data_IF_432632482898
#
_entry.id   IF_432632482898
#
_cell.length_a   1.000
_cell.length_b   1.000
_cell.length_c   1.000
_cell.angle_alpha   90.00
_cell.angle_beta   90.00
_cell.angle_gamma   90.00
#
_symmetry.space_group_name_H-M   'P 1'
#
loop_
_entity.id
_entity.type
_entity.pdbx_description
1 polymer ?
#
# COMPACT_ATOMS: atom_id res chain seq x y z
N UNK A 1 -15.17 -34.77 -60.38
CA UNK A 1 -14.47 -34.02 -59.66
C UNK A 1 -15.71 -33.41 -58.36
N UNK A 2 -16.55 -33.68 -58.39
CA UNK A 2 -17.59 -33.30 -57.16
C UNK A 2 -17.51 -34.14 -56.02
N UNK A 3 -17.10 -35.01 -56.13
CA UNK A 3 -17.47 -36.52 -55.14
C UNK A 3 -16.36 -36.52 -53.91
N UNK A 4 -15.21 -35.71 -54.19
CA UNK A 4 -13.82 -35.47 -53.33
C UNK A 4 -14.20 -34.32 -52.03
N UNK A 5 -14.94 -33.65 -52.42
CA UNK A 5 -14.80 -32.14 -51.82
C UNK A 5 -16.23 -32.70 -50.59
N UNK A 6 -17.00 -33.70 -50.83
CA UNK A 6 -17.99 -33.84 -49.80
C UNK A 6 -17.57 -34.29 -48.67
N UNK A 7 -16.59 -35.38 -49.11
CA UNK A 7 -15.66 -36.03 -47.86
C UNK A 7 -14.49 -35.28 -47.43
N UNK A 8 -14.05 -34.64 -47.71
CA UNK A 8 -13.18 -33.19 -46.84
C UNK A 8 -14.14 -32.70 -46.31
N UNK A 9 -15.00 -32.44 -46.31
CA UNK A 9 -16.28 -31.29 -45.22
C UNK A 9 -16.84 -32.21 -44.51
N UNK A 10 -17.24 -33.27 -44.74
CA UNK A 10 -17.43 -34.19 -43.04
C UNK A 10 -16.23 -34.77 -42.41
N UNK A 11 -14.95 -34.81 -42.75
CA UNK A 11 -13.76 -35.10 -42.14
C UNK A 11 -13.56 -33.94 -41.21
N UNK A 12 -13.94 -32.62 -41.61
CA UNK A 12 -13.40 -31.23 -41.24
C UNK A 12 -14.51 -31.07 -40.16
N UNK A 13 -15.85 -31.22 -40.32
CA UNK A 13 -16.64 -31.31 -39.24
C UNK A 13 -16.69 -32.12 -38.28
N UNK A 14 -16.18 -33.40 -38.62
CA UNK A 14 -15.64 -34.31 -37.08
C UNK A 14 -15.04 -34.11 -36.55
N UNK A 15 -13.62 -33.26 -36.56
CA UNK A 15 -12.85 -32.41 -36.37
C UNK A 15 -13.43 -32.25 -35.19
N UNK A 16 -14.34 -30.68 -35.28
CA UNK A 16 -15.31 -29.77 -34.29
C UNK A 16 -15.58 -30.40 -33.23
N UNK A 17 -16.15 -31.85 -33.09
CA UNK A 17 -16.37 -32.63 -32.00
C UNK A 17 -14.82 -32.79 -30.87
N UNK A 18 -15.00 -31.69 -31.04
CA UNK A 18 -13.68 -31.74 -29.08
C UNK A 18 -14.68 -32.04 -28.15
N UNK A 19 -14.66 -33.48 -27.49
CA UNK A 19 -14.93 -33.75 -26.56
C UNK A 19 -15.08 -32.88 -25.17
N UNK A 20 -15.37 -32.06 -25.01
CA UNK A 20 -15.22 -30.88 -23.86
C UNK A 20 -14.42 -31.55 -22.45
N UNK A 21 -13.82 -32.21 -22.48
CA UNK A 21 -13.14 -32.74 -20.97
C UNK A 21 -13.07 -31.33 -20.06
N UNK A 22 -14.60 -31.59 -19.29
CA UNK A 22 -14.84 -30.64 -18.29
C UNK A 22 -13.33 -30.49 -16.97
N UNK A 23 -12.64 -31.72 -17.38
CA UNK A 23 -11.42 -31.55 -15.71
C UNK A 23 -10.49 -30.96 -16.52
N UNK A 24 -10.20 -29.69 -15.51
CA UNK A 24 -8.69 -29.23 -15.88
C UNK A 24 -7.70 -29.94 -15.40
N UNK A 25 -6.47 -29.99 -16.02
CA UNK A 25 -5.02 -29.91 -15.53
C UNK A 25 -4.57 -29.66 -14.18
N UNK A 26 -4.61 -30.11 -13.41
CA UNK A 26 -4.00 -29.55 -11.88
C UNK A 26 -5.14 -29.33 -10.79
N UNK A 27 -6.06 -29.48 -11.48
CA UNK A 27 -7.14 -29.65 -10.26
C UNK A 27 -8.02 -31.26 -9.94
N UNK A 28 -8.27 -30.91 -8.13
CA UNK A 28 -8.39 -32.58 -7.73
C UNK A 28 -7.24 -34.11 -8.02
N UNK A 29 -8.39 -34.38 -9.14
CA UNK A 29 -7.31 -35.63 -9.89
C UNK A 29 -6.54 -35.43 -11.47
N UNK A 30 -6.80 -34.41 -11.42
CA UNK A 30 -6.54 -33.84 -13.09
C UNK A 30 -7.52 -34.14 -14.09
N UNK A 31 -7.09 -34.89 -15.32
CA UNK A 31 -7.86 -35.21 -16.35
C UNK A 31 -8.43 -36.84 -15.80
N UNK A 32 -8.17 -37.59 -15.07
CA UNK A 32 -9.14 -38.54 -14.85
C UNK A 32 -10.30 -38.59 -13.16
N UNK A 33 -11.38 -39.30 -13.68
CA UNK A 33 -12.37 -38.92 -12.04
C UNK A 33 -11.73 -39.68 -11.30
N UNK A 34 -11.84 -39.03 -10.11
CA UNK A 34 -11.20 -39.64 -8.58
C UNK A 34 -12.16 -40.83 -8.02
N UNK A 35 -13.23 -41.25 -8.50
CA UNK A 35 -13.76 -42.02 -8.49
C UNK A 35 -13.37 -42.94 -9.19
N UNK A 36 -13.51 -43.10 -10.38
CA UNK A 36 -12.42 -44.24 -10.85
C UNK A 36 -11.24 -44.80 -10.95
N UNK A 37 -10.48 -44.01 -10.55
CA UNK A 37 -8.81 -44.01 -10.03
C UNK A 37 -8.81 -45.08 -8.66
N UNK A 38 -10.06 -44.91 -7.72
CA UNK A 38 -10.29 -45.81 -6.81
C UNK A 38 -11.31 -46.96 -6.88
N UNK A 39 -11.75 -47.33 -8.52
CA UNK A 39 -12.64 -48.49 -8.74
C UNK A 39 -13.89 -48.11 -7.51
N UNK A 40 -14.16 -47.13 -7.32
CA UNK A 40 -15.71 -46.87 -6.78
C UNK A 40 -16.78 -46.18 -7.04
N UNK A 41 -17.95 -46.44 -6.70
CA UNK A 41 -19.21 -45.16 -7.66
C UNK A 41 -19.15 -44.35 -6.46
N UNK A 42 -20.22 -43.46 -7.62
CA UNK A 42 -20.18 -41.96 -7.27
C UNK A 42 -21.56 -41.97 -5.46
N UNK A 43 -21.86 -42.81 -5.47
CA UNK A 43 -22.85 -43.24 -4.34
C UNK A 43 -22.06 -43.92 -3.38
N UNK A 44 -20.93 -44.23 -3.13
CA UNK A 44 -19.88 -45.18 -2.54
C UNK A 44 -20.02 -44.29 -0.71
N UNK A 45 -19.84 -45.59 0.36
CA UNK A 45 -20.40 -45.19 1.36
C UNK A 45 -18.22 -44.82 1.45
N UNK A 46 -18.53 -43.99 2.88
CA UNK A 46 -17.18 -43.65 3.18
C UNK A 46 -16.06 -44.78 3.70
N UNK A 47 -16.62 -45.77 4.10
CA UNK A 47 -16.15 -47.45 4.17
C UNK A 47 -15.74 -48.20 3.01
N UNK A 48 -16.74 -48.03 1.88
CA UNK A 48 -15.91 -48.50 0.98
C UNK A 48 -15.29 -47.73 -0.20
N UNK A 49 -15.06 -46.42 0.00
CA UNK A 49 -13.73 -45.56 -0.63
C UNK A 49 -12.83 -45.97 0.45
N UNK A 50 -12.71 -45.95 1.93
CA UNK A 50 -11.27 -46.35 2.71
C UNK A 50 -11.21 -48.07 1.86
N UNK A 51 -12.02 -48.88 1.77
CA UNK A 51 -11.68 -49.66 0.94
C UNK A 51 -10.90 -50.09 0.17
N UNK A 52 -11.42 -49.28 -0.86
CA UNK A 52 -11.17 -49.39 -2.13
C UNK A 52 -9.11 -48.33 -2.40
N UNK A 53 -9.47 -47.61 -1.21
CA UNK A 53 -8.08 -46.97 -1.08
C UNK A 53 -7.07 -47.73 -0.50
N UNK A 54 -7.29 -48.72 0.12
CA UNK A 54 -6.55 -49.87 1.01
C UNK A 54 -5.70 -50.84 -0.20
N UNK A 55 -6.83 -51.59 -0.95
CA UNK A 55 -6.57 -52.00 -1.74
C UNK A 55 -6.00 -51.96 -2.86
N UNK A 56 -5.92 -50.66 -3.74
CA UNK A 56 -4.74 -50.24 -4.50
C UNK A 56 -3.74 -49.46 -3.97
N UNK A 57 -3.68 -48.87 -2.57
CA UNK A 57 -2.46 -48.42 -1.65
C UNK A 57 -1.48 -49.52 -2.24
N UNK A 58 -1.62 -50.91 -1.51
CA UNK A 58 -1.09 -52.02 -0.95
C UNK A 58 -0.77 -52.45 -2.40
N UNK A 59 -1.32 -52.48 -3.39
CA UNK A 59 -1.07 -52.68 -5.26
C UNK A 59 0.09 -52.07 -5.60
N UNK A 60 -0.27 -50.75 -5.34
CA UNK A 60 0.76 -49.39 -5.84
C UNK A 60 1.73 -48.95 -5.49
N UNK A 61 2.66 -49.83 -3.97
CA UNK A 61 3.05 -49.31 -3.22
C UNK A 61 4.47 -49.37 -3.30
N UNK A 62 5.52 -48.27 -3.72
CA UNK A 62 6.77 -48.15 -4.12
C UNK A 62 7.72 -49.22 -3.88
N UNK A 63 7.68 -49.93 -2.49
CA UNK A 63 8.10 -51.10 -2.01
C UNK A 63 7.49 -52.43 -2.61
N UNK A 64 6.58 -52.84 -3.46
CA UNK A 64 6.19 -53.57 -4.47
C UNK A 64 6.79 -53.11 -6.06
N UNK A 65 7.07 -52.40 -6.13
CA UNK A 65 8.16 -51.89 -7.34
C UNK A 65 9.33 -52.86 -7.74
N UNK A 66 9.96 -52.77 -8.72
CA UNK A 66 11.21 -53.20 -9.49
C UNK A 66 12.23 -51.97 -8.88
N UNK A 67 13.21 -52.18 -9.69
CA UNK A 67 14.56 -50.86 -9.90
C UNK A 67 14.22 -50.18 -11.24
N UNK A 68 14.16 -49.02 -11.05
CA UNK A 68 14.31 -48.26 -12.62
C UNK A 68 13.13 -47.04 -13.10
N UNK A 69 12.47 -47.48 -13.96
CA UNK A 69 11.10 -46.39 -14.56
C UNK A 69 9.67 -47.32 -13.68
N UNK A 70 10.05 -48.20 -13.50
CA UNK A 70 8.77 -48.92 -12.66
C UNK A 70 8.84 -48.68 -11.26
N UNK A 71 9.74 -47.98 -10.78
CA UNK A 71 9.36 -47.31 -9.75
C UNK A 71 8.71 -46.05 -9.26
N UNK A 72 9.16 -45.19 -10.84
CA UNK A 72 8.26 -43.88 -11.10
C UNK A 72 6.96 -44.01 -11.04
N UNK A 73 6.78 -44.96 -12.19
CA UNK A 73 5.14 -45.17 -12.12
C UNK A 73 4.59 -45.61 -11.23
N UNK A 74 4.71 -47.10 -10.33
CA UNK A 74 4.15 -47.04 -8.90
C UNK A 74 4.35 -45.84 -8.20
N UNK A 75 5.38 -44.67 -8.10
CA UNK A 75 5.05 -43.84 -6.72
C UNK A 75 4.31 -42.63 -7.70
N UNK A 76 3.75 -42.53 -8.83
CA UNK A 76 2.52 -41.87 -9.65
C UNK A 76 1.74 -42.13 -9.29
N UNK A 77 1.13 -43.03 -9.47
CA UNK A 77 -0.01 -43.92 -9.24
C UNK A 77 -0.41 -43.84 -8.11
N UNK A 78 0.72 -44.34 -6.79
CA UNK A 78 0.59 -44.21 -5.70
C UNK A 78 -0.07 -42.19 -5.04
N UNK A 79 0.27 -41.39 -5.58
CA UNK A 79 0.50 -39.79 -5.59
C UNK A 79 -0.95 -39.95 -6.05
N UNK A 80 -1.91 -40.25 -7.19
CA UNK A 80 -2.82 -39.98 -7.68
C UNK A 80 -3.95 -40.78 -6.70
N UNK A 81 -3.51 -42.09 -6.47
CA UNK A 81 -4.66 -42.94 -5.42
C UNK A 81 -5.00 -42.29 -3.82
N UNK A 82 -3.69 -41.94 -3.54
CA UNK A 82 -3.69 -40.61 -2.48
C UNK A 82 -4.69 -39.41 -2.70
N UNK A 83 -4.10 -38.92 -3.58
CA UNK A 83 -4.97 -37.00 -4.00
C UNK A 83 -6.40 -37.99 -4.07
N UNK A 84 -6.63 -38.73 -4.70
CA UNK A 84 -8.32 -39.11 -5.25
C UNK A 84 -9.03 -39.79 -3.74
N UNK A 85 -8.42 -40.28 -2.87
CA UNK A 85 -8.89 -40.50 -1.66
C UNK A 85 -8.86 -39.21 -0.40
N UNK A 86 -7.68 -38.65 -0.53
CA UNK A 86 -7.85 -37.43 0.55
C UNK A 86 -9.47 -36.64 -0.50
N UNK A 87 -9.51 -36.01 -1.55
CA UNK A 87 -10.90 -35.99 -1.86
C UNK A 87 -12.23 -35.97 -1.66
N UNK A 88 -12.09 -37.40 -1.80
CA UNK A 88 -13.30 -37.96 -1.69
C UNK A 88 -13.74 -38.58 0.04
N UNK A 89 -12.39 -38.55 0.28
CA UNK A 89 -12.65 -38.93 2.31
C UNK A 89 -13.46 -37.64 2.73
N UNK A 90 -13.12 -36.63 2.23
CA UNK A 90 -13.08 -35.37 3.35
C UNK A 90 -14.88 -34.86 2.93
N UNK A 91 -15.77 -34.61 3.23
CA UNK A 91 -17.74 -34.55 2.97
C UNK A 91 -17.44 -33.23 2.03
N UNK A 92 -16.74 -32.08 2.43
CA UNK A 92 -16.73 -30.75 1.73
C UNK A 92 -16.08 -31.04 0.55
N UNK A 93 -15.08 -31.40 0.42
CA UNK A 93 -14.40 -31.60 -0.75
C UNK A 93 -14.88 -32.46 -1.86
N UNK A 94 -15.58 -33.99 -0.97
CA UNK A 94 -16.03 -34.59 -2.11
C UNK A 94 -17.55 -34.28 -2.72
N UNK A 95 -18.07 -33.06 -1.91
CA UNK A 95 -19.21 -31.93 -2.15
C UNK A 95 -18.88 -31.56 -3.86
N UNK A 96 -17.85 -30.38 -2.96
CA UNK A 96 -17.22 -29.41 -4.25
C UNK A 96 -16.89 -30.49 -5.35
N UNK A 97 -15.97 -31.53 -5.27
CA UNK A 97 -16.10 -32.77 -6.36
C UNK A 97 -16.95 -32.59 -6.94
N UNK A 98 -18.02 -33.56 -6.55
CA UNK A 98 -19.15 -33.46 -7.43
C UNK A 98 -19.94 -32.42 -8.05
N UNK A 99 -19.98 -30.86 -7.35
CA UNK A 99 -20.96 -29.89 -7.91
C UNK A 99 -19.93 -29.97 -9.03
N UNK A 100 -18.60 -29.50 -9.10
CA UNK A 100 -17.40 -29.53 -10.26
C UNK A 100 -18.39 -30.45 -11.57
N UNK A 101 -18.54 -31.62 -11.08
CA UNK A 101 -18.56 -32.72 -12.20
C UNK A 101 -20.18 -32.70 -12.28
N UNK A 102 -20.89 -31.78 -11.92
CA UNK A 102 -22.40 -31.30 -12.65
C UNK A 102 -22.23 -30.47 -13.41
N UNK A 103 -21.54 -29.12 -12.88
CA UNK A 103 -21.44 -27.94 -13.49
C UNK A 103 -20.19 -27.74 -14.26
N UNK A 104 -19.57 -28.30 -15.10
CA UNK A 104 -18.17 -28.06 -15.74
C UNK A 104 -18.39 -27.04 -16.54
N UNK A 105 -19.15 -25.92 -16.83
CA UNK A 105 -19.17 -25.16 -17.72
C UNK A 105 -18.54 -23.73 -17.03
N UNK A 106 -18.91 -24.04 -15.32
CA UNK A 106 -18.25 -23.17 -14.01
C UNK A 106 -17.12 -22.75 -13.64
N UNK A 107 -16.15 -23.20 -14.37
CA UNK A 107 -14.83 -23.62 -14.62
C UNK A 107 -14.14 -22.52 -13.58
N UNK A 108 -14.43 -20.78 -13.62
CA UNK A 108 -13.57 -20.15 -12.53
C UNK A 108 -14.15 -20.27 -11.01
N UNK A 109 -15.69 -20.81 -10.58
CA UNK A 109 -16.54 -20.75 -9.64
C UNK A 109 -15.69 -21.78 -9.17
N UNK A 110 -15.69 -23.18 -9.46
CA UNK A 110 -15.15 -24.79 -9.13
C UNK A 110 -13.63 -23.90 -9.04
N UNK A 111 -12.90 -23.52 -9.55
CA UNK A 111 -11.38 -23.06 -9.27
C UNK A 111 -10.73 -22.57 -8.13
N UNK A 112 -12.27 -21.18 -7.48
CA UNK A 112 -11.87 -20.59 -6.51
C UNK A 112 -12.52 -21.74 -5.42
N UNK A 113 -13.50 -23.05 -5.15
CA UNK A 113 -13.59 -23.06 -4.47
C UNK A 113 -12.66 -24.12 -4.06
N UNK A 114 -11.83 -24.90 -4.80
CA UNK A 114 -10.49 -25.49 -4.59
C UNK A 114 -9.80 -24.70 -4.02
N UNK A 115 -9.57 -23.73 -4.56
CA UNK A 115 -8.02 -22.79 -3.92
C UNK A 115 -8.68 -22.00 -2.50
N UNK A 116 -9.90 -21.66 -2.48
CA UNK A 116 -10.69 -21.40 -0.55
C UNK A 116 -9.70 -21.96 0.38
N UNK A 117 -10.05 -23.32 0.31
CA UNK A 117 -9.14 -24.37 1.43
C UNK A 117 -8.28 -23.78 1.83
N UNK A 118 -7.04 -23.68 0.91
CA UNK A 118 -5.42 -23.52 1.07
C UNK A 118 -5.15 -21.95 0.87
N UNK A 119 -6.36 -21.35 0.65
CA UNK A 119 -5.95 -19.58 1.59
C UNK A 119 -5.85 -19.60 2.64
N UNK A 120 -4.45 -19.03 2.64
CA UNK A 120 -4.13 -18.48 4.51
C UNK A 120 -5.36 -17.42 4.95
N UNK A 121 -5.75 -18.18 6.24
CA UNK A 121 -6.90 -17.47 6.87
C UNK A 121 -5.95 -16.18 7.90
N UNK A 122 -5.38 -15.25 7.19
CA UNK A 122 -4.96 -14.14 7.97
C UNK A 122 -5.78 -13.17 7.49
N UNK A 123 -5.97 -12.25 8.39
CA UNK A 123 -6.79 -10.87 8.31
C UNK A 123 -6.11 -10.04 7.66
N UNK A 124 -6.29 -9.54 6.90
CA UNK A 124 -5.87 -8.78 5.60
C UNK A 124 -5.67 -7.22 6.29
N UNK A 125 -6.68 -6.77 7.26
CA UNK A 125 -6.23 -5.78 8.21
C UNK A 125 -4.79 -5.62 9.20
N UNK A 126 -4.77 -6.93 9.62
CA UNK A 126 -3.54 -7.04 10.52
C UNK A 126 -2.15 -6.48 9.66
N UNK A 127 -2.33 -7.29 8.83
CA UNK A 127 -0.86 -6.81 7.43
C UNK A 127 -1.21 -5.32 7.28
N UNK A 128 -2.15 -4.89 6.48
CA UNK A 128 -2.08 -3.36 6.18
C UNK A 128 -1.88 -2.56 7.87
N UNK A 129 -2.13 -3.25 8.91
CA UNK A 129 -1.99 -2.31 9.63
C UNK A 129 0.09 -2.52 10.33
N UNK A 130 0.25 -3.71 10.02
CA UNK A 130 1.73 -3.96 10.52
C UNK A 130 2.67 -3.51 9.45
N UNK A 131 2.10 -3.12 7.80
CA UNK A 131 3.45 -2.66 7.61
C UNK A 131 3.09 -1.05 7.30
N UNK A 132 1.83 -0.91 7.49
CA UNK A 132 1.58 0.75 7.94
C UNK A 132 2.34 1.37 8.87
N UNK A 133 2.31 0.51 10.22
CA UNK A 133 3.46 0.79 10.91
C UNK A 133 4.86 0.97 11.15
N UNK A 134 5.56 -0.03 10.41
CA UNK A 134 6.61 -0.29 10.04
C UNK A 134 6.80 1.24 8.86
N UNK A 135 6.63 1.33 8.18
CA UNK A 135 6.50 2.80 7.17
C UNK A 135 6.85 3.34 7.81
N UNK A 136 5.42 4.27 8.89
CA UNK A 136 5.73 5.22 9.62
C UNK A 136 6.65 5.23 10.64
N UNK A 137 7.13 4.08 11.22
CA UNK A 137 8.26 4.35 12.09
C UNK A 137 9.90 4.67 11.23
N UNK A 138 9.91 3.95 10.07
CA UNK A 138 11.22 4.29 8.84
C UNK A 138 11.31 5.54 9.00
N UNK A 139 9.70 6.14 8.29
CA UNK A 139 9.67 7.81 7.87
C UNK A 139 10.23 8.72 9.07
N UNK A 140 9.51 8.24 10.09
CA UNK A 140 9.98 9.25 11.37
C UNK A 140 11.09 9.43 11.80
N UNK A 141 12.09 7.93 11.66
CA UNK A 141 13.51 8.01 11.59
C UNK A 141 14.43 8.70 10.60
N UNK A 142 14.04 8.50 9.40
CA UNK A 142 14.22 9.33 8.38
C UNK A 142 14.32 10.56 8.25
N UNK A 143 13.42 10.73 8.85
CA UNK A 143 12.88 12.79 9.18
C UNK A 143 14.06 12.92 10.73
N UNK A 144 14.21 12.31 11.43
CA UNK A 144 15.15 12.87 12.93
C UNK A 144 15.93 12.52 12.22
N UNK A 145 16.67 12.10 11.35
CA UNK A 145 17.87 11.84 10.46
C UNK A 145 18.53 12.99 10.04
N UNK A 146 17.27 13.74 9.12
CA UNK A 146 17.70 14.70 8.15
C UNK A 146 17.18 15.95 9.36
N UNK A 147 16.73 16.18 10.34
CA UNK A 147 16.64 17.15 11.14
C UNK A 147 18.03 17.51 11.75
N UNK A 148 18.76 16.41 11.93
CA UNK A 148 20.37 16.29 13.08
C UNK A 148 21.35 16.70 12.28
N UNK A 149 20.79 16.06 10.70
CA UNK A 149 22.30 16.69 9.65
C UNK A 149 22.08 17.94 9.49
N UNK A 150 20.96 18.82 9.16
CA UNK A 150 20.66 19.99 9.39
C UNK A 150 21.49 20.94 10.33
N UNK A 151 21.34 20.21 11.63
CA UNK A 151 21.53 21.02 12.66
C UNK A 151 23.10 21.28 12.90
N UNK A 152 23.77 19.81 12.49
CA UNK A 152 25.29 19.82 12.46
C UNK A 152 25.50 20.21 11.21
N UNK A 153 24.79 20.79 10.18
CA UNK A 153 25.43 21.22 8.83
C UNK A 153 25.37 23.43 9.39
N UNK A 154 24.55 23.69 10.06
CA UNK A 154 24.28 24.76 10.70
C UNK A 154 25.22 25.25 12.11
N UNK A 155 25.56 24.06 12.79
CA UNK A 155 26.69 24.67 13.99
C UNK A 155 27.63 24.72 13.14
N UNK A 156 28.19 24.50 11.91
CA UNK A 156 29.72 24.06 11.29
C UNK A 156 29.47 25.48 10.59
N UNK A 157 28.58 25.93 9.84
CA UNK A 157 28.33 27.39 9.39
C UNK A 157 28.93 28.27 10.15
N UNK A 158 29.55 29.43 9.92
CA UNK A 158 30.55 30.56 10.82
C UNK A 158 28.98 32.11 10.90
N UNK A 159 28.42 32.13 9.80
CA UNK A 159 27.09 32.40 10.00
C UNK A 159 26.00 32.69 10.98
N UNK A 160 25.97 31.14 11.18
CA UNK A 160 25.29 30.67 12.09
C UNK A 160 25.19 30.50 13.70
N UNK A 161 26.48 30.19 14.06
CA UNK A 161 27.46 30.19 14.72
C UNK A 161 28.06 31.51 15.59
N UNK A 162 28.19 32.46 14.51
CA UNK A 162 28.26 34.01 15.30
C UNK A 162 27.20 34.35 15.69
N UNK A 163 26.02 34.20 15.07
CA UNK A 163 24.13 34.86 15.25
C UNK A 163 24.20 34.34 16.61
N UNK A 164 24.00 33.16 16.50
CA UNK A 164 23.84 32.42 18.15
C UNK A 164 24.62 32.31 18.89
N UNK A 165 26.10 32.69 19.01
CA UNK A 165 26.81 33.36 20.35
C UNK A 165 26.33 34.78 20.74
N UNK A 166 25.71 35.66 19.63
CA UNK A 166 25.63 37.15 19.90
C UNK A 166 24.32 37.02 21.13
N UNK A 167 23.42 35.92 20.44
CA UNK A 167 22.03 35.79 21.49
C UNK A 167 22.45 34.94 22.94
N UNK A 168 22.93 34.23 22.72
CA UNK A 168 23.44 33.47 23.92
C UNK A 168 23.99 34.04 24.80
N UNK A 169 25.19 35.33 24.21
CA UNK A 169 25.31 36.26 25.30
C UNK A 169 24.55 37.62 25.89
N UNK A 170 23.21 37.54 24.59
CA UNK A 170 22.52 38.64 25.59
C UNK A 170 21.29 37.84 26.04
N UNK A 171 21.30 36.94 26.23
CA UNK A 171 20.41 35.85 27.17
C UNK A 171 21.41 35.57 28.22
N UNK A 172 22.44 36.17 28.25
CA UNK A 172 23.85 35.93 29.93
C UNK A 172 24.10 34.47 29.68
N UNK A 173 24.12 33.60 28.89
CA UNK A 173 24.21 32.21 29.06
C UNK A 173 25.65 31.70 28.79
N UNK A 174 26.05 32.60 28.19
CA UNK A 174 27.37 32.45 27.63
C UNK A 174 28.40 33.72 28.41
N UNK A 175 29.72 33.70 28.78
CA UNK A 175 30.41 35.00 29.34
C UNK A 175 30.51 35.35 30.86
N UNK A 176 29.58 34.97 31.47
CA UNK A 176 29.78 35.12 33.23
C UNK A 176 30.98 35.33 33.41
N UNK A 177 31.22 35.79 34.83
CA UNK A 177 32.54 35.65 35.84
C UNK A 177 32.46 34.36 36.02
N UNK A 178 33.41 33.28 36.20
CA UNK A 178 33.55 32.47 36.82
C UNK A 178 33.48 32.36 38.25
N UNK A 179 32.86 31.04 39.31
CA UNK A 179 32.73 31.12 40.34
C UNK A 179 34.05 30.48 40.79
N UNK A 180 34.31 31.22 42.35
CA UNK A 180 36.01 30.77 42.83
C UNK A 180 35.93 29.29 43.46
N UNK A 181 34.42 28.81 42.91
CA UNK A 181 34.38 27.24 43.31
C UNK A 181 34.15 26.33 42.22
N UNK A 182 33.97 26.94 40.77
CA UNK A 182 33.72 26.37 39.55
C UNK A 182 34.88 25.06 39.76
N UNK A 183 35.10 23.57 39.58
CA UNK A 183 36.15 23.60 39.39
C UNK A 183 36.34 22.00 37.94
N UNK A 184 35.65 22.52 36.94
CA UNK A 184 35.44 22.11 35.52
C UNK A 184 36.78 22.38 34.75
N UNK A 185 36.76 21.32 34.33
CA UNK A 185 37.97 21.36 33.21
C UNK A 185 37.90 22.37 31.83
N UNK A 186 38.60 23.24 31.69
CA UNK A 186 38.52 23.97 30.10
C UNK A 186 37.73 23.22 29.08
N UNK A 187 38.02 21.90 28.83
CA UNK A 187 37.44 20.98 27.95
C UNK A 187 35.87 20.89 28.25
N UNK A 188 35.21 20.75 29.66
CA UNK A 188 34.05 20.71 30.00
C UNK A 188 33.14 21.95 29.86
N UNK A 189 34.48 23.47 29.88
CA UNK A 189 33.23 24.56 29.72
C UNK A 189 33.01 24.54 28.44
N UNK A 190 33.95 24.07 27.57
CA UNK A 190 34.11 24.59 25.86
C UNK A 190 33.15 24.02 25.38
N UNK A 191 32.41 22.82 26.35
CA UNK A 191 31.63 21.74 25.38
C UNK A 191 30.22 22.09 25.92
N UNK A 192 29.89 22.44 26.95
CA UNK A 192 28.88 23.21 27.44
C UNK A 192 28.35 24.48 26.51
N UNK A 193 29.68 25.27 26.51
CA UNK A 193 29.45 26.43 25.58
C UNK A 193 28.59 25.99 24.08
N UNK A 194 29.58 24.62 23.34
CA UNK A 194 28.93 24.60 22.65
C UNK A 194 27.33 23.60 22.28
N UNK A 195 26.87 22.80 23.65
CA UNK A 195 25.78 22.41 23.61
C UNK A 195 25.23 23.86 23.80
N UNK A 196 25.11 24.75 24.49
CA UNK A 196 24.08 26.20 24.71
C UNK A 196 24.26 26.66 22.88
N UNK A 197 25.20 26.82 22.43
CA UNK A 197 25.24 27.55 21.31
C UNK A 197 24.14 26.33 20.25
N UNK A 198 23.96 25.25 20.21
CA UNK A 198 23.37 24.04 19.85
C UNK A 198 21.99 24.33 19.94
N UNK A 199 21.55 24.26 21.19
CA UNK A 199 20.40 24.63 22.03
C UNK A 199 20.06 26.14 21.09
N UNK A 200 20.61 27.32 21.42
CA UNK A 200 20.13 28.26 20.67
C UNK A 200 19.58 28.43 19.34
N UNK A 201 20.83 27.62 18.03
CA UNK A 201 20.02 27.06 17.23
C UNK A 201 19.25 26.51 16.57
N UNK A 202 18.89 25.36 17.81
CA UNK A 202 17.47 24.53 17.84
C UNK A 202 16.16 25.66 18.00
N UNK A 203 16.60 26.45 18.93
CA UNK A 203 15.34 27.03 19.22
C UNK A 203 14.73 28.28 18.61
N UNK A 204 15.59 29.00 17.93
CA UNK A 204 16.13 29.87 17.53
C UNK A 204 16.36 30.72 15.78
N UNK A 205 16.29 29.51 15.42
CA UNK A 205 16.56 28.95 13.68
C UNK A 205 15.38 28.22 13.31
N UNK A 206 14.74 28.94 12.37
CA UNK A 206 13.20 28.34 11.55
C UNK A 206 14.22 27.66 10.43
N UNK A 207 14.53 26.51 10.65
CA UNK A 207 14.29 25.41 9.86
C UNK A 207 13.64 24.87 9.20
N UNK A 208 13.39 25.59 8.09
CA UNK A 208 11.80 25.47 7.22
C UNK A 208 12.32 23.59 6.22
N UNK A 209 11.26 22.77 5.86
CA UNK A 209 10.82 22.09 4.93
C UNK A 209 10.95 21.01 5.35
N UNK A 210 12.20 19.93 4.44
CA UNK A 210 11.90 18.51 4.79
C UNK A 210 13.21 18.53 6.27
N UNK A 211 13.91 19.26 6.45
CA UNK A 211 14.68 19.44 7.76
C UNK A 211 14.39 20.02 8.95
N UNK A 212 12.65 20.42 9.13
CA UNK A 212 12.19 20.70 10.26
C UNK A 212 12.09 19.76 11.45
N UNK A 213 11.78 20.04 13.03
CA UNK A 213 12.02 18.96 13.66
C UNK A 213 10.61 18.70 13.39
N UNK A 214 10.83 16.73 13.37
CA UNK A 214 9.51 16.03 13.37
C UNK A 214 8.75 16.16 14.37
N UNK A 215 7.59 16.24 13.76
CA UNK A 215 6.04 16.23 14.92
C UNK A 215 5.46 15.02 14.44
N UNK A 216 5.02 14.84 15.89
CA UNK A 216 4.09 13.64 16.25
C UNK A 216 2.76 13.37 15.09
N UNK A 217 2.59 14.49 14.70
CA UNK A 217 1.47 14.71 13.69
C UNK A 217 1.83 14.59 12.43
N UNK A 218 3.00 14.39 11.74
CA UNK A 218 3.11 14.17 10.54
C UNK A 218 3.86 12.89 10.32
N UNK A 219 3.58 12.14 11.52
CA UNK A 219 3.58 10.36 12.00
C UNK A 219 1.99 10.18 10.27
N UNK A 220 2.40 8.98 9.68
CA UNK A 220 1.22 8.23 8.71
C UNK A 220 0.18 7.84 9.63
N UNK A 221 0.72 7.45 10.61
CA UNK A 221 -0.57 6.99 11.16
C UNK A 221 -1.45 7.61 11.91
N UNK A 222 -0.84 8.47 12.41
CA UNK A 222 -1.37 9.51 12.98
C UNK A 222 -2.51 10.46 11.92
N UNK A 223 -1.93 10.94 11.21
CA UNK A 223 -2.54 11.42 9.78
C UNK A 223 -3.42 10.80 9.23
N UNK A 224 -3.69 9.58 9.35
CA UNK A 224 -4.49 8.22 9.03
C UNK A 224 -6.22 8.08 10.31
N UNK A 225 -5.39 8.33 11.25
CA UNK A 225 -6.57 8.81 12.21
C UNK A 225 -7.07 9.96 12.52
N UNK A 226 -6.40 11.09 11.95
CA UNK A 226 -6.95 12.12 12.10
C UNK A 226 -7.74 12.75 10.91
N UNK A 227 -7.55 11.97 9.67
CA UNK A 227 -7.97 12.44 8.36
C UNK A 227 -9.68 12.53 8.70
N UNK A 228 -10.61 11.74 9.23
CA UNK A 228 -11.72 11.92 9.06
C UNK A 228 -12.10 13.06 9.74
N UNK A 229 -11.79 13.65 10.99
CA UNK A 229 -11.89 14.85 11.49
C UNK A 229 -11.74 15.69 10.29
N UNK A 230 -10.30 16.30 10.09
CA UNK A 230 -9.64 17.01 8.78
C UNK A 230 -11.44 17.14 7.73
N UNK A 231 -11.48 15.79 7.32
CA UNK A 231 -12.40 16.09 5.93
C UNK A 231 -13.71 16.92 6.84
N UNK A 232 -13.97 16.14 7.32
CA UNK A 232 -15.26 17.19 7.93
C UNK A 232 -15.15 18.20 7.76
N UNK A 233 -14.24 18.92 8.75
CA UNK A 233 -14.01 20.16 8.97
C UNK A 233 -13.95 21.19 7.46
N UNK A 234 -13.14 20.35 6.54
CA UNK A 234 -13.38 20.41 5.08
C UNK A 234 -14.79 20.67 4.30
N UNK A 235 -15.54 19.83 4.79
CA UNK A 235 -16.94 19.31 4.33
C UNK A 235 -17.66 20.75 4.59
N UNK A 236 -17.40 20.91 5.68
CA UNK A 236 -18.49 22.08 6.41
C UNK A 236 -17.52 23.41 6.24
N UNK A 237 -16.03 23.58 5.88
CA UNK A 237 -16.02 24.94 5.41
C UNK A 237 -16.08 25.04 3.96
N UNK A 238 -16.09 24.12 2.92
CA UNK A 238 -16.39 24.16 1.65
C UNK A 238 -18.04 24.89 1.17
N UNK A 239 -19.06 24.01 2.23
CA UNK A 239 -20.13 24.22 2.12
C UNK A 239 -20.58 25.66 2.72
N UNK A 240 -20.20 26.52 3.52
CA UNK A 240 -20.07 27.85 4.23
C UNK A 240 -19.51 28.60 2.99
N UNK A 241 -18.52 27.82 1.93
CA UNK A 241 -17.93 28.69 0.33
C UNK A 241 -18.71 28.90 0.00
N UNK A 242 -19.48 27.76 -0.76
CA UNK A 242 -20.66 27.84 -1.47
C UNK A 242 -21.91 28.60 -1.32
N UNK A 243 -21.90 28.47 -0.40
CA UNK A 243 -23.60 29.52 0.12
C UNK A 243 -22.99 30.82 0.37
N UNK A 244 -21.60 30.98 1.42
CA UNK A 244 -21.41 32.62 0.57
C UNK A 244 -20.94 33.13 -0.69
N UNK A 245 -20.52 32.36 -1.53
CA UNK A 245 -19.87 32.84 -2.71
C UNK A 245 -20.63 32.16 -3.82
N UNK A 246 -21.06 31.20 -4.19
CA UNK A 246 -22.03 30.71 -5.07
C UNK A 246 -23.55 31.26 -5.16
N UNK A 247 -23.91 31.17 -3.86
CA UNK A 247 -25.30 31.90 -3.92
C UNK A 247 -25.84 33.28 -3.39
N UNK A 248 -24.91 33.83 -2.15
CA UNK A 248 -25.29 34.88 -2.17
C UNK A 248 -24.63 35.80 -2.40
N UNK A 249 -23.51 35.28 -3.22
CA UNK A 249 -22.29 36.47 -4.37
C UNK A 249 -22.28 37.41 -3.18
N UNK A 250 -21.39 37.00 -2.55
CA UNK A 250 -20.62 38.26 -1.63
C UNK A 250 -19.26 38.61 -2.07
N UNK A 251 -18.62 40.08 -1.75
CA UNK A 251 -17.33 40.04 -1.97
C UNK A 251 -16.35 39.27 -1.45
N UNK A 252 -15.32 39.00 -1.89
CA UNK A 252 -13.97 38.15 -1.23
C UNK A 252 -13.76 39.27 -0.51
N UNK A 253 -13.48 38.67 0.74
CA UNK A 253 -12.75 39.29 1.92
C UNK A 253 -11.39 39.04 1.84
N UNK A 254 -10.09 39.62 2.66
CA UNK A 254 -8.96 39.43 2.73
C UNK A 254 -8.09 38.19 2.55
N UNK A 255 -8.55 37.21 3.43
CA UNK A 255 -8.35 35.66 4.19
C UNK A 255 -8.53 35.05 2.59
N UNK A 256 -9.98 35.12 2.04
CA UNK A 256 -10.60 34.17 0.76
C UNK A 256 -9.80 34.92 -0.55
N UNK A 257 -9.28 35.77 -0.75
CA UNK A 257 -8.26 36.61 -1.40
C UNK A 257 -6.74 35.57 -1.15
N UNK A 258 -6.45 35.64 -0.37
CA UNK A 258 -5.31 35.10 0.31
C UNK A 258 -5.15 33.70 -0.28
N UNK A 259 -6.11 32.68 0.18
CA UNK A 259 -6.60 31.55 -0.10
C UNK A 259 -6.35 30.63 -1.44
N UNK A 260 -7.61 32.02 -2.34
CA UNK A 260 -7.36 32.12 -3.82
C UNK A 260 -6.05 32.12 -4.34
N UNK A 261 -5.08 33.52 -4.11
CA UNK A 261 -3.77 33.66 -4.61
C UNK A 261 -2.40 32.36 -4.23
N UNK A 262 -3.09 31.85 -3.27
CA UNK A 262 -2.11 30.61 -2.50
C UNK A 262 -2.56 29.83 -3.32
N UNK A 263 -3.85 29.41 -4.07
CA UNK A 263 -4.00 28.31 -4.80
C UNK A 263 -3.56 28.38 -6.10
N UNK A 264 -3.95 29.72 -6.53
CA UNK A 264 -3.40 29.94 -8.24
C UNK A 264 -1.71 29.83 -7.97
N UNK A 265 -0.66 29.87 -7.09
CA UNK A 265 0.22 30.17 -6.97
C UNK A 265 1.18 28.96 -6.76
N UNK A 266 0.70 27.99 -6.35
CA UNK A 266 0.68 26.36 -6.44
C UNK A 266 1.65 26.34 -5.38
N UNK A 267 2.02 27.44 -4.29
CA UNK A 267 3.32 27.77 -3.58
C UNK A 267 3.42 26.69 -2.72
N UNK A 268 4.10 26.09 -2.17
CA UNK A 268 4.17 25.25 -1.28
C UNK A 268 4.05 25.74 -0.10
N UNK A 269 3.67 25.31 1.10
CA UNK A 269 3.68 26.50 2.68
C UNK A 269 4.75 26.83 3.10
N UNK A 270 6.29 26.21 2.88
CA UNK A 270 7.49 26.52 3.11
C UNK A 270 7.57 27.96 2.57
N UNK A 271 7.61 28.38 0.95
CA UNK A 271 7.62 29.58 0.15
C UNK A 271 6.47 30.51 0.43
N UNK A 272 5.35 30.04 1.31
CA UNK A 272 4.02 30.74 1.44
C UNK A 272 4.72 32.08 2.87
N UNK A 273 4.78 30.92 3.36
CA UNK A 273 5.41 31.51 4.79
C UNK A 273 6.74 32.31 4.39
N UNK A 274 7.13 32.54 3.67
CA UNK A 274 8.44 33.33 3.62
C UNK A 274 8.69 34.58 2.91
N UNK A 275 7.55 34.45 1.97
CA UNK A 275 6.59 35.90 1.29
C UNK A 275 6.80 36.90 2.36
N UNK A 276 7.77 37.99 2.11
CA UNK A 276 7.81 38.93 3.29
C UNK A 276 7.01 39.89 3.29
N UNK A 277 6.04 40.02 2.28
CA UNK A 277 4.77 40.73 2.06
C UNK A 277 3.47 40.31 2.38
N UNK A 278 3.53 39.26 3.35
CA UNK A 278 1.99 38.21 3.80
C UNK A 278 2.38 38.20 5.56
N UNK A 279 3.24 38.81 6.39
CA UNK A 279 3.76 38.15 7.25
C UNK A 279 2.35 39.30 8.41
N UNK A 280 1.28 39.96 8.20
CA UNK A 280 0.66 40.31 8.81
C UNK A 280 -0.28 39.68 9.38
N UNK A 281 -0.82 39.15 8.29
CA UNK A 281 -2.15 38.44 7.74
C UNK A 281 -2.27 36.81 8.40
N UNK A 282 -1.12 36.56 8.96
CA UNK A 282 -0.84 34.95 8.61
C UNK A 282 -1.80 34.26 10.34
N UNK A 283 -1.55 35.34 11.22
CA UNK A 283 -1.75 34.98 12.51
C UNK A 283 -3.41 34.31 12.54
N UNK A 284 -4.08 34.79 12.42
CA UNK A 284 -5.06 33.88 12.15
C UNK A 284 -5.72 32.96 11.21
N UNK A 285 -5.19 32.84 10.03
CA UNK A 285 -5.23 31.86 9.04
C UNK A 285 -4.75 30.32 9.84
N UNK A 286 -4.36 30.09 10.78
CA UNK A 286 -4.07 28.69 11.74
C UNK A 286 -5.25 27.75 11.11
N UNK A 287 -6.36 28.18 10.84
CA UNK A 287 -7.40 26.99 11.16
C UNK A 287 -7.27 26.52 9.70
N UNK A 288 -7.22 27.20 8.37
CA UNK A 288 -6.90 26.84 7.22
C UNK A 288 -6.08 26.21 6.88
N UNK A 289 -4.82 26.06 7.09
CA UNK A 289 -3.65 25.48 7.02
C UNK A 289 -3.81 23.73 6.99
N UNK A 290 -5.22 23.17 7.18
CA UNK A 290 -5.13 21.65 6.86
C UNK A 290 -5.85 21.34 5.52
N UNK A 291 -6.19 22.34 4.32
CA UNK A 291 -6.62 21.73 3.56
C UNK A 291 -5.06 21.29 1.96
N UNK A 292 -4.00 21.22 2.98
CA UNK A 292 -2.64 20.86 1.89
C UNK A 292 -2.53 19.60 2.04
N UNK A 293 -3.03 18.72 3.37
CA UNK A 293 -3.02 17.81 3.97
C UNK A 293 -3.18 16.66 3.11
N UNK A 294 -3.89 16.78 1.69
CA UNK A 294 -4.63 15.88 1.30
C UNK A 294 -4.20 15.98 -0.20
N UNK A 295 -3.05 16.68 -0.57
CA UNK A 295 -2.14 16.31 -1.60
C UNK A 295 -0.86 15.62 -1.53
N UNK A 296 -0.80 15.54 -0.14
CA UNK A 296 1.13 14.56 0.47
C UNK A 296 0.32 13.29 0.03
N UNK A 297 -0.97 12.45 -0.29
CA UNK A 297 -0.95 11.26 -0.59
C UNK A 297 -0.50 10.61 -2.33
N UNK A 298 -0.70 11.84 -2.86
CA UNK A 298 -0.09 11.44 -4.08
C UNK A 298 1.02 11.77 -4.54
N UNK A 299 2.28 13.03 -3.33
CA UNK A 299 3.09 13.34 -4.31
C UNK A 299 4.36 12.95 -3.12
N UNK A 300 4.43 12.30 -2.20
CA UNK A 300 6.32 11.51 -2.05
C UNK A 300 6.66 10.30 -2.58
N UNK A 301 5.88 9.75 -3.13
CA UNK A 301 6.71 8.45 -4.16
C UNK A 301 6.69 8.58 -5.31
N UNK A 302 6.11 9.74 -5.52
CA UNK A 302 6.13 10.05 -7.45
C UNK A 302 7.27 11.13 -7.94
N UNK A 303 8.28 11.43 -7.40
CA UNK A 303 9.29 12.43 -7.76
C UNK A 303 9.89 11.16 -9.10
N UNK A 304 9.84 10.70 -10.23
CA UNK A 304 10.29 10.95 -11.10
C UNK A 304 9.88 10.31 -12.82
N UNK A 305 8.31 10.28 -12.81
CA UNK A 305 8.12 9.86 -14.11
C UNK A 305 6.46 9.63 -14.41
N UNK A 306 6.00 11.24 -13.67
CA UNK A 306 4.31 11.43 -14.18
C UNK A 306 3.70 12.61 -14.51
N UNK A 307 4.35 13.45 -15.08
CA UNK A 307 4.09 14.74 -15.80
C UNK A 307 2.71 14.89 -17.04
N UNK A 308 2.35 13.64 -17.49
CA UNK A 308 1.53 13.43 -18.55
C UNK A 308 0.37 12.67 -18.71
N UNK A 309 0.00 12.49 -17.61
CA UNK A 309 -1.56 11.79 -17.43
C UNK A 309 -2.93 12.25 -16.81
N UNK A 310 -2.74 13.43 -15.83
CA UNK A 310 -3.80 13.97 -15.23
C UNK A 310 -3.96 15.92 -16.15
N UNK A 311 -2.96 15.88 -17.16
CA UNK A 311 -3.14 16.89 -18.00
C UNK A 311 -4.45 16.58 -19.29
N UNK A 312 -4.10 15.28 -19.83
CA UNK A 312 -4.79 14.73 -20.60
C UNK A 312 -6.60 14.64 -20.63
N UNK A 313 -6.82 14.34 -19.04
CA UNK A 313 -8.07 14.67 -18.89
C UNK A 313 -9.03 16.01 -18.21
N UNK A 314 -8.16 16.84 -18.26
CA UNK A 314 -9.03 18.29 -18.12
C UNK A 314 -8.49 19.16 -19.42
N UNK A 315 -7.85 19.10 -20.54
CA UNK A 315 -8.11 19.25 -21.71
C UNK A 315 -9.15 18.99 -22.44
N UNK A 316 -9.57 17.72 -22.33
CA UNK A 316 -11.02 17.12 -22.81
C UNK A 316 -12.20 17.81 -22.26
N UNK A 317 -12.12 18.10 -21.28
CA UNK A 317 -13.48 19.00 -20.53
C UNK A 317 -13.34 20.31 -20.78
N UNK A 318 -11.81 21.29 -21.00
CA UNK A 318 -11.98 22.62 -21.59
C UNK A 318 -12.16 23.03 -22.69
N UNK A 319 -12.17 21.38 -23.60
CA UNK A 319 -11.63 21.72 -25.10
C UNK A 319 -13.85 21.89 -25.19
N UNK A 320 -14.82 21.26 -24.91
CA UNK A 320 -16.24 20.92 -25.20
C UNK A 320 -16.73 22.22 -25.02
N UNK A 321 -16.24 23.07 -23.78
CA UNK A 321 -16.77 24.55 -23.20
C UNK A 321 -16.38 25.89 -23.76
N UNK A 322 -15.54 25.63 -25.51
CA UNK A 322 -15.51 26.97 -25.97
C UNK A 322 -16.35 27.21 -27.47
N UNK A 323 -17.06 26.14 -27.29
CA UNK A 323 -17.99 26.04 -28.83
C UNK A 323 -19.82 26.64 -28.83
N UNK A 324 -20.06 27.17 -27.69
CA UNK A 324 -21.30 27.46 -27.05
C UNK A 324 -21.53 28.30 -26.14
N UNK A 325 -20.78 29.48 -26.67
CA UNK A 325 -21.28 30.84 -26.28
C UNK A 325 -21.53 32.30 -26.95
#
# INVERSE_FOLDING_TARGET
MAHICGVKMIFFLLLLVSPSYGFLEGLYCGLENCYEILGVTRDASRGEITKGYRKLAKKWHPDMAGKGEEKEEFTKMFQKIANAYEILRDDEQRENYNYMLDNPDEHLANYYRYYRRYAPKVDIRIVIAVSLTIISAIQYWGAWNNYNTAINYLCKEPKYRIQAVGIAKAEGLIGQKRDRKDKRTKEEIRNEEEEIIKKVIEEKMDIRGGYSKPDIKDILWIQLILSPYYLVQYLIWFARWVWRFWIRREEYGEEEKLYLIKKYLKASRSQWEASPVLFPVCSKLRIVAYSSFIFIFTNKACFRYQDNLVCFLHDLLCFARFKLS
#
